data_IF_278043847081
#
_entry.id   IF_278043847081
#
_cell.length_a   1.000
_cell.length_b   1.000
_cell.length_c   1.000
_cell.angle_alpha   90.00
_cell.angle_beta   90.00
_cell.angle_gamma   90.00
#
_symmetry.space_group_name_H-M   'P 1'
#
loop_
_entity.id
_entity.type
_entity.pdbx_description
1 polymer ?
#
# COMPACT_ATOMS: atom_id res chain seq x y z
N UNK A 1 -9.06 -123.13 -61.04
CA UNK A 1 -9.90 -122.88 -60.10
C UNK A 1 -8.82 -122.62 -58.98
N UNK A 2 -8.02 -121.29 -59.44
CA UNK A 2 -8.38 -119.37 -58.91
C UNK A 2 -8.76 -118.94 -57.60
N UNK A 3 -7.80 -118.63 -57.31
CA UNK A 3 -7.62 -117.82 -55.81
C UNK A 3 -7.42 -118.45 -54.72
N UNK A 4 -5.82 -117.78 -53.62
CA UNK A 4 -5.45 -116.98 -54.00
C UNK A 4 -4.32 -116.64 -52.53
N UNK A 5 -3.65 -117.26 -52.63
CA UNK A 5 -2.16 -116.37 -51.28
C UNK A 5 -2.48 -115.66 -50.57
N UNK A 6 -2.45 -115.95 -49.59
CA UNK A 6 -2.03 -114.58 -48.49
C UNK A 6 -1.35 -114.83 -46.81
N UNK A 7 -0.58 -114.44 -46.95
CA UNK A 7 0.35 -114.94 -45.98
C UNK A 7 1.37 -113.86 -45.11
N UNK A 8 1.35 -113.67 -44.06
CA UNK A 8 2.19 -112.31 -43.18
C UNK A 8 1.21 -111.60 -42.65
N UNK A 9 1.62 -110.89 -41.42
CA UNK A 9 2.09 -111.10 -40.14
C UNK A 9 1.67 -110.77 -39.24
N UNK A 10 2.67 -110.98 -38.01
CA UNK A 10 1.73 -110.63 -36.65
C UNK A 10 2.96 -109.26 -36.24
N UNK A 11 2.48 -107.92 -36.59
CA UNK A 11 2.92 -106.52 -36.04
C UNK A 11 2.32 -106.53 -34.68
N UNK A 12 3.30 -106.01 -33.93
CA UNK A 12 3.15 -105.40 -32.28
C UNK A 12 2.57 -104.38 -32.73
N UNK A 13 1.23 -103.97 -32.16
CA UNK A 13 0.77 -102.70 -31.99
C UNK A 13 1.45 -101.58 -31.56
N UNK A 14 1.68 -100.06 -31.76
CA UNK A 14 2.84 -99.20 -31.01
C UNK A 14 1.78 -98.83 -30.21
N UNK A 15 2.71 -98.69 -29.54
CA UNK A 15 2.18 -97.79 -28.13
C UNK A 15 1.94 -96.07 -28.36
N UNK A 16 0.95 -95.81 -27.91
CA UNK A 16 0.76 -94.20 -28.00
C UNK A 16 1.62 -93.33 -27.16
N UNK A 17 2.34 -93.66 -25.67
CA UNK A 17 2.59 -93.39 -24.42
C UNK A 17 3.67 -92.02 -24.83
N UNK A 18 4.70 -92.20 -25.92
CA UNK A 18 5.68 -91.41 -26.41
C UNK A 18 4.91 -89.54 -26.57
N UNK A 19 4.04 -90.21 -27.79
CA UNK A 19 3.03 -89.28 -28.27
C UNK A 19 2.82 -88.13 -27.69
N UNK A 20 1.90 -88.62 -26.85
CA UNK A 20 0.96 -88.22 -25.99
C UNK A 20 1.74 -87.14 -24.89
N UNK A 21 3.59 -88.29 -24.32
CA UNK A 21 4.26 -87.14 -23.18
C UNK A 21 4.59 -86.06 -23.92
N UNK A 22 4.96 -86.12 -25.82
CA UNK A 22 5.48 -85.24 -26.10
C UNK A 22 4.41 -84.22 -26.34
N UNK A 23 3.05 -84.61 -26.39
CA UNK A 23 2.05 -83.70 -26.93
C UNK A 23 1.83 -82.66 -25.66
N UNK A 24 1.60 -83.60 -24.55
CA UNK A 24 1.90 -82.65 -23.06
C UNK A 24 2.79 -81.89 -22.87
N UNK A 25 4.20 -82.51 -23.22
CA UNK A 25 5.42 -81.69 -22.34
C UNK A 25 5.51 -80.08 -23.62
N UNK A 26 5.05 -80.42 -24.72
CA UNK A 26 5.10 -79.22 -26.15
C UNK A 26 3.88 -78.28 -25.18
N UNK A 27 2.77 -78.45 -24.63
CA UNK A 27 1.33 -77.99 -24.57
C UNK A 27 1.92 -77.42 -22.70
N UNK A 28 2.63 -78.13 -22.23
CA UNK A 28 3.22 -77.70 -20.90
C UNK A 28 4.38 -76.78 -21.06
N UNK A 29 5.16 -76.38 -21.74
CA UNK A 29 6.21 -75.15 -22.30
C UNK A 29 5.83 -74.61 -23.00
N UNK A 30 4.42 -74.19 -23.94
CA UNK A 30 3.68 -73.48 -24.55
C UNK A 30 3.03 -72.55 -23.24
N UNK A 31 2.73 -73.64 -22.55
CA UNK A 31 1.45 -73.23 -20.89
C UNK A 31 2.49 -71.89 -20.16
N UNK A 32 3.54 -72.96 -20.04
CA UNK A 32 4.77 -71.91 -18.87
C UNK A 32 4.92 -70.79 -19.65
N UNK A 33 5.69 -70.72 -21.18
CA UNK A 33 6.35 -69.53 -21.52
C UNK A 33 4.97 -68.07 -21.95
N UNK A 34 3.49 -68.78 -22.17
CA UNK A 34 2.22 -67.78 -21.87
C UNK A 34 2.36 -67.22 -20.70
N UNK A 35 2.42 -68.47 -19.93
CA UNK A 35 2.19 -67.20 -18.14
C UNK A 35 3.74 -66.46 -17.74
N UNK A 36 4.99 -67.10 -18.51
CA UNK A 36 5.93 -66.46 -18.42
C UNK A 36 5.79 -64.96 -18.83
N UNK A 37 5.53 -64.78 -19.94
CA UNK A 37 4.90 -63.58 -20.86
C UNK A 37 3.91 -63.01 -20.52
N UNK A 38 3.22 -63.35 -19.79
CA UNK A 38 2.10 -62.83 -19.03
C UNK A 38 2.68 -62.03 -17.40
N UNK A 39 3.40 -63.04 -17.34
CA UNK A 39 4.19 -62.07 -15.99
C UNK A 39 4.99 -61.34 -15.80
N UNK A 40 6.06 -60.90 -17.39
CA UNK A 40 7.13 -60.51 -17.39
C UNK A 40 6.73 -59.22 -18.27
N UNK A 41 5.56 -59.01 -19.30
CA UNK A 41 5.40 -58.54 -19.91
C UNK A 41 4.55 -57.57 -20.17
N UNK A 42 5.12 -56.17 -20.16
CA UNK A 42 4.88 -54.68 -19.71
C UNK A 42 4.33 -54.15 -20.87
N UNK A 43 3.07 -53.65 -21.25
CA UNK A 43 2.02 -52.92 -21.28
C UNK A 43 2.19 -51.85 -21.37
N UNK A 44 2.36 -50.71 -22.33
CA UNK A 44 1.67 -49.28 -21.79
C UNK A 44 0.72 -48.91 -21.71
N UNK A 45 -0.07 -48.81 -20.94
CA UNK A 45 -1.91 -48.41 -20.64
C UNK A 45 -1.49 -46.82 -21.04
N UNK A 46 -2.49 -46.74 -21.69
CA UNK A 46 -2.96 -44.77 -21.89
C UNK A 46 -4.51 -44.84 -22.29
N UNK A 47 -4.77 -43.76 -21.48
CA UNK A 47 -5.85 -43.25 -21.72
C UNK A 47 -5.96 -42.53 -22.83
N UNK A 48 -6.89 -42.43 -23.61
CA UNK A 48 -7.18 -41.42 -24.77
C UNK A 48 -8.46 -40.80 -24.20
N UNK A 49 -8.70 -39.54 -24.71
CA UNK A 49 -9.98 -38.59 -24.69
C UNK A 49 -9.35 -37.43 -25.40
N UNK A 50 -10.43 -36.51 -25.27
CA UNK A 50 -10.66 -35.78 -26.70
C UNK A 50 -10.68 -34.10 -25.14
N UNK A 51 -10.22 -33.00 -25.99
CA UNK A 51 -10.10 -31.94 -25.66
C UNK A 51 -10.01 -30.84 -26.79
N UNK A 52 -9.64 -29.44 -26.13
CA UNK A 52 -9.56 -28.59 -26.77
C UNK A 52 -8.40 -27.66 -26.40
N UNK A 53 -7.91 -26.64 -27.47
CA UNK A 53 -6.59 -25.77 -26.93
C UNK A 53 -7.35 -24.86 -26.46
N UNK A 54 -7.23 -24.21 -25.16
CA UNK A 54 -7.67 -22.66 -24.80
C UNK A 54 -6.03 -21.80 -24.53
N UNK A 55 -6.39 -20.77 -24.72
CA UNK A 55 -5.31 -19.89 -24.20
C UNK A 55 -5.39 -19.64 -22.72
N UNK A 56 -3.48 -19.92 -22.08
CA UNK A 56 -3.74 -20.27 -20.68
C UNK A 56 -4.45 -18.86 -20.23
N UNK A 57 -4.16 -17.69 -20.48
CA UNK A 57 -4.03 -16.42 -19.99
C UNK A 57 -5.72 -15.94 -19.84
N UNK A 58 -6.33 -16.20 -19.09
CA UNK A 58 -7.85 -14.81 -18.92
C UNK A 58 -7.55 -13.70 -19.44
N UNK A 59 -8.50 -12.88 -20.49
CA UNK A 59 -8.40 -11.85 -21.10
C UNK A 59 -8.41 -10.77 -19.64
N UNK A 60 -7.33 -9.68 -19.64
CA UNK A 60 -7.56 -8.27 -18.83
C UNK A 60 -8.04 -7.81 -19.00
N UNK A 61 -8.49 -6.98 -18.46
CA UNK A 61 -9.84 -5.60 -17.75
C UNK A 61 -8.92 -4.90 -17.94
N UNK A 62 -8.81 -3.92 -18.77
CA UNK A 62 -8.41 -2.25 -18.10
C UNK A 62 -9.72 -1.50 -17.46
N UNK A 63 -9.71 -0.97 -16.47
CA UNK A 63 -11.17 -0.35 -15.64
C UNK A 63 -10.20 0.49 -15.12
N UNK A 64 -10.91 1.76 -14.62
CA UNK A 64 -10.62 3.08 -13.51
C UNK A 64 -11.36 2.66 -12.17
N UNK A 65 -10.44 2.99 -11.34
CA UNK A 65 -11.23 2.82 -10.10
C UNK A 65 -11.69 3.99 -9.16
N UNK A 66 -11.61 4.84 -9.96
CA UNK A 66 -12.51 6.05 -9.16
C UNK A 66 -13.27 6.27 -10.14
N UNK A 67 -13.63 6.21 -11.51
CA UNK A 67 -14.62 6.73 -12.62
C UNK A 67 -13.66 8.02 -13.38
N UNK A 68 -14.78 8.79 -13.97
CA UNK A 68 -14.36 10.07 -14.43
C UNK A 68 -15.29 10.24 -15.88
N UNK A 69 -14.90 11.24 -16.77
CA UNK A 69 -14.83 11.44 -17.39
C UNK A 69 -13.88 11.24 -19.05
N UNK A 70 -14.52 9.78 -19.64
CA UNK A 70 -13.47 9.44 -20.74
C UNK A 70 -12.88 11.31 -21.64
N UNK A 71 -11.86 11.67 -21.94
CA UNK A 71 -11.65 12.92 -22.38
C UNK A 71 -11.02 12.20 -24.03
N UNK A 72 -10.50 11.41 -23.79
CA UNK A 72 -9.17 10.65 -25.40
C UNK A 72 -9.39 8.96 -25.43
N UNK A 73 -9.90 8.44 -26.04
CA UNK A 73 -9.08 7.40 -26.59
C UNK A 73 -8.33 7.12 -27.53
N UNK A 74 -7.08 6.47 -26.90
CA UNK A 74 -6.07 6.13 -28.03
C UNK A 74 -5.69 5.02 -28.93
N UNK A 75 -6.97 4.12 -28.53
CA UNK A 75 -6.51 2.43 -29.01
C UNK A 75 -7.91 2.28 -29.88
N UNK A 76 -7.71 1.58 -30.61
CA UNK A 76 -8.86 1.06 -31.61
C UNK A 76 -8.67 -0.22 -31.19
N UNK A 77 -10.31 -1.25 -31.50
CA UNK A 77 -10.20 -2.88 -31.51
C UNK A 77 -9.64 -3.15 -32.28
N UNK A 78 -9.35 -4.14 -32.36
CA UNK A 78 -8.03 -5.28 -33.10
C UNK A 78 -6.39 -4.73 -32.70
N UNK A 79 -6.68 -3.12 -32.40
CA UNK A 79 -5.02 -2.55 -32.25
C UNK A 79 -4.17 -3.89 -31.07
N UNK A 80 -2.50 -3.33 -31.36
CA UNK A 80 -1.69 -3.89 -30.56
C UNK A 80 -1.12 -3.04 -29.90
N UNK A 81 -1.49 -3.65 -28.03
CA UNK A 81 -0.82 -2.75 -27.41
C UNK A 81 0.36 -3.17 -26.75
N UNK A 82 1.59 -2.29 -26.09
CA UNK A 82 2.35 -2.60 -25.15
C UNK A 82 1.94 -2.66 -23.65
N UNK A 83 2.75 -3.72 -22.74
CA UNK A 83 2.57 -3.11 -21.39
C UNK A 83 2.99 -1.92 -21.03
N UNK A 84 2.45 -1.13 -20.17
CA UNK A 84 2.42 0.48 -19.87
C UNK A 84 1.88 1.45 -20.51
N UNK A 85 1.63 0.93 -22.06
CA UNK A 85 1.39 1.82 -23.03
C UNK A 85 0.09 2.92 -22.49
N UNK A 86 -0.37 3.76 -22.83
CA UNK A 86 -1.39 4.59 -22.41
C UNK A 86 -2.99 4.19 -23.75
N UNK A 87 -3.56 3.97 -22.94
CA UNK A 87 -4.97 3.56 -24.00
C UNK A 87 -5.84 4.18 -23.93
N UNK A 88 -5.92 5.01 -22.79
CA UNK A 88 -7.17 6.38 -22.39
C UNK A 88 -6.90 7.33 -21.78
N UNK A 89 -7.24 8.06 -21.88
CA UNK A 89 -7.14 9.62 -21.15
C UNK A 89 -8.19 10.21 -20.39
N UNK A 90 -8.23 10.23 -19.32
CA UNK A 90 -9.67 10.95 -18.29
C UNK A 90 -9.47 12.23 -18.14
N UNK A 91 -10.09 12.99 -18.11
CA UNK A 91 -10.79 14.52 -17.56
C UNK A 91 -10.26 14.45 -16.16
N UNK A 92 -8.79 15.48 -16.33
CA UNK A 92 -7.85 15.71 -15.04
C UNK A 92 -8.41 16.84 -14.64
N UNK A 93 -9.53 17.73 -15.12
CA UNK A 93 -9.72 19.29 -14.86
C UNK A 93 -10.05 19.10 -12.96
N UNK A 94 -11.51 18.67 -13.12
CA UNK A 94 -11.21 18.24 -11.12
C UNK A 94 -10.04 18.55 -10.40
N UNK A 95 -9.84 17.74 -10.80
CA UNK A 95 -8.49 16.80 -9.74
C UNK A 95 -7.36 17.54 -9.68
N UNK A 96 -7.37 18.33 -10.47
CA UNK A 96 -6.15 19.31 -10.79
C UNK A 96 -6.23 20.59 -10.32
N UNK A 97 -7.58 21.12 -10.38
CA UNK A 97 -7.78 22.33 -9.46
C UNK A 97 -8.13 22.26 -7.91
N UNK A 98 -8.69 20.53 -7.72
CA UNK A 98 -8.32 20.63 -6.27
C UNK A 98 -6.80 20.53 -5.96
N UNK A 99 -6.03 19.81 -6.42
CA UNK A 99 -4.63 19.78 -6.63
C UNK A 99 -3.92 21.10 -6.35
N UNK A 100 -4.45 21.93 -6.99
CA UNK A 100 -4.18 23.58 -7.11
C UNK A 100 -4.52 24.60 -6.00
N UNK A 101 -5.44 23.95 -5.48
CA UNK A 101 -6.42 24.87 -4.13
C UNK A 101 -5.78 24.08 -2.85
N UNK A 102 -5.41 22.42 -3.16
CA UNK A 102 -4.43 22.46 -1.87
C UNK A 102 -3.29 22.77 -1.61
N UNK A 103 -2.45 23.01 -2.83
CA UNK A 103 -0.90 23.41 -3.29
C UNK A 103 -0.88 24.77 -2.60
N UNK A 104 -1.86 25.80 -2.87
CA UNK A 104 -2.28 27.29 -1.96
C UNK A 104 -2.42 27.41 -0.69
N UNK A 105 -3.35 26.20 -0.07
CA UNK A 105 -3.74 26.32 1.29
C UNK A 105 -2.01 25.79 1.85
N UNK A 106 -1.57 25.17 1.50
CA UNK A 106 0.10 24.54 1.93
C UNK A 106 1.12 25.18 1.68
N UNK A 107 0.78 26.48 0.52
CA UNK A 107 1.91 27.29 0.41
C UNK A 107 1.04 28.52 1.94
N UNK A 108 0.40 28.57 2.44
CA UNK A 108 0.34 29.52 3.15
C UNK A 108 0.37 29.04 4.39
N UNK A 109 0.91 27.48 4.98
CA UNK A 109 0.43 27.24 5.96
C UNK A 109 2.20 27.01 6.09
N UNK A 110 2.60 26.93 4.61
CA UNK A 110 4.60 27.05 4.72
C UNK A 110 4.92 28.63 5.05
N UNK A 111 4.16 29.82 4.90
CA UNK A 111 4.64 30.75 4.96
C UNK A 111 3.75 31.22 6.44
N UNK A 112 3.11 30.60 7.15
CA UNK A 112 2.65 30.88 8.20
C UNK A 112 4.00 30.27 9.57
N UNK A 113 4.57 28.95 9.03
CA UNK A 113 5.65 28.23 9.61
C UNK A 113 6.99 29.30 9.50
N UNK A 114 7.08 30.02 8.38
CA UNK A 114 8.47 30.72 8.21
C UNK A 114 7.86 31.98 9.04
N UNK A 115 6.99 32.65 8.85
CA UNK A 115 7.10 34.10 10.13
C UNK A 115 7.02 33.48 11.74
N UNK A 116 6.24 32.57 11.87
CA UNK A 116 6.47 31.97 12.82
C UNK A 116 7.94 31.68 13.52
N UNK A 117 8.58 30.96 12.96
CA UNK A 117 10.26 30.80 13.07
C UNK A 117 10.94 32.08 13.15
N UNK A 118 10.89 33.45 12.03
CA UNK A 118 11.10 34.06 12.32
C UNK A 118 10.94 35.32 13.71
N UNK A 119 9.99 35.01 13.97
CA UNK A 119 8.89 35.74 15.25
C UNK A 119 9.64 34.86 16.69
N UNK A 120 9.87 33.71 16.70
CA UNK A 120 10.64 33.02 17.67
C UNK A 120 12.38 33.33 17.82
N UNK A 121 12.86 33.58 16.48
CA UNK A 121 14.11 33.50 16.48
C UNK A 121 14.31 35.28 16.95
N UNK A 122 13.15 35.83 16.67
CA UNK A 122 13.30 37.84 16.88
C UNK A 122 13.79 38.18 15.58
N UNK A 123 14.23 37.42 14.26
CA UNK A 123 14.70 38.04 13.53
C UNK A 123 13.94 38.59 12.12
N UNK A 124 14.84 39.64 11.67
CA UNK A 124 13.95 40.40 10.55
C UNK A 124 13.40 39.32 9.36
N UNK A 125 12.31 39.63 9.12
CA UNK A 125 11.91 38.59 8.25
C UNK A 125 11.90 39.51 6.88
N UNK A 126 12.51 38.45 5.92
CA UNK A 126 12.60 39.20 4.10
C UNK A 126 12.13 38.03 3.40
N UNK A 127 11.55 39.26 2.18
CA UNK A 127 11.13 38.72 1.37
C UNK A 127 11.98 37.24 0.72
N UNK A 128 13.48 37.65 0.78
CA UNK A 128 13.88 36.98 -0.27
C UNK A 128 14.20 35.45 0.85
N UNK A 129 13.96 35.36 1.99
CA UNK A 129 14.11 33.96 2.82
C UNK A 129 12.91 33.37 2.72
N UNK A 130 11.60 33.47 1.48
CA UNK A 130 10.59 32.93 2.00
C UNK A 130 11.15 31.67 1.34
N UNK A 131 9.85 30.22 1.96
CA UNK A 131 10.42 29.08 1.14
C UNK A 131 9.59 28.52 0.13
N UNK A 132 9.14 30.18 -0.90
CA UNK A 132 8.52 29.39 -2.08
C UNK A 132 8.80 30.91 -3.44
N UNK A 133 8.53 30.48 -4.51
CA UNK A 133 9.25 31.26 -5.58
C UNK A 133 8.01 32.84 -5.76
N UNK A 134 8.46 33.48 -5.04
CA UNK A 134 7.82 34.97 -4.96
C UNK A 134 7.37 35.64 -6.21
N UNK A 135 6.55 34.59 -7.00
CA UNK A 135 6.12 35.18 -8.51
C UNK A 135 4.41 35.28 -8.31
N UNK A 136 3.72 35.92 -9.60
CA UNK A 136 1.99 36.09 -9.27
C UNK A 136 1.88 36.25 -8.05
N UNK A 137 0.38 35.53 -8.03
CA UNK A 137 -0.28 35.40 -6.72
C UNK A 137 0.15 35.25 -5.71
N UNK A 138 1.31 34.28 -5.06
CA UNK A 138 2.44 34.36 -4.08
C UNK A 138 3.10 35.32 -3.99
N UNK A 139 3.44 36.35 -4.44
CA UNK A 139 3.99 37.76 -4.52
C UNK A 139 2.95 38.11 -2.81
N UNK A 140 1.46 38.65 -3.30
CA UNK A 140 0.78 38.91 -2.70
C UNK A 140 0.39 38.50 -1.26
N UNK A 141 0.25 36.79 -1.02
CA UNK A 141 0.77 35.91 -0.10
C UNK A 141 1.66 36.61 1.04
N UNK A 142 3.03 36.44 0.51
CA UNK A 142 4.27 36.80 0.90
C UNK A 142 3.76 38.53 1.67
N UNK A 143 3.68 39.05 0.34
CA UNK A 143 3.71 40.63 1.48
C UNK A 143 2.45 40.52 2.52
N UNK A 144 1.34 39.85 2.68
CA UNK A 144 0.45 40.03 3.49
C UNK A 144 1.40 39.16 4.84
N UNK A 145 2.08 38.37 4.79
CA UNK A 145 2.58 37.53 6.02
C UNK A 145 3.62 38.43 6.83
N UNK A 146 4.43 39.67 5.40
CA UNK A 146 5.06 40.58 6.08
C UNK A 146 4.42 41.75 6.57
N UNK A 147 3.38 42.31 6.39
CA UNK A 147 2.26 43.35 6.86
C UNK A 147 1.86 43.24 8.63
N UNK A 148 1.43 41.38 8.54
CA UNK A 148 1.05 40.60 9.54
C UNK A 148 2.23 40.25 10.46
N UNK A 149 3.67 40.20 10.35
CA UNK A 149 4.68 39.97 11.08
C UNK A 149 4.73 41.38 11.89
N UNK A 150 5.15 42.68 10.71
CA UNK A 150 5.29 43.51 11.14
C UNK A 150 4.78 44.45 12.31
N UNK A 151 3.52 44.13 11.99
CA UNK A 151 2.07 44.87 13.12
C UNK A 151 1.78 44.01 14.67
N UNK A 152 2.29 43.04 13.73
CA UNK A 152 2.41 41.88 15.99
C UNK A 152 3.91 42.33 16.30
N UNK A 153 5.21 42.56 15.34
CA UNK A 153 6.39 42.96 16.11
C UNK A 153 6.11 44.02 16.62
N UNK A 154 5.52 45.38 16.05
CA UNK A 154 5.45 46.59 16.45
C UNK A 154 4.27 46.95 17.63
N UNK A 155 3.50 46.34 17.90
CA UNK A 155 2.15 46.15 18.84
C UNK A 155 2.80 45.38 20.00
N UNK A 156 3.62 44.47 20.30
CA UNK A 156 4.49 43.65 21.29
C UNK A 156 5.67 44.90 21.49
N UNK A 157 6.44 45.56 21.20
CA UNK A 157 7.59 46.72 21.48
C UNK A 157 6.63 47.76 22.16
N UNK A 158 5.71 48.07 21.63
CA UNK A 158 4.99 49.31 21.61
C UNK A 158 4.07 48.97 23.13
N UNK A 159 3.85 47.84 23.20
CA UNK A 159 3.24 47.28 25.03
C UNK A 159 4.85 47.50 25.78
N UNK A 160 5.82 46.61 25.37
CA UNK A 160 6.89 46.44 26.06
C UNK A 160 7.51 48.09 26.98
N UNK A 161 7.70 49.11 25.69
CA UNK A 161 8.31 50.42 25.81
C UNK A 161 7.39 51.60 27.01
N UNK A 162 5.72 51.07 26.41
CA UNK A 162 5.08 51.65 27.53
C UNK A 162 5.08 51.16 28.90
N UNK A 163 5.53 50.04 29.33
CA UNK A 163 5.50 49.85 30.84
C UNK A 163 7.47 49.86 31.12
N UNK A 164 8.36 49.97 30.02
CA UNK A 164 9.39 50.27 30.72
C UNK A 164 9.11 52.12 30.97
N UNK A 165 8.30 52.66 30.29
CA UNK A 165 8.34 54.14 30.58
C UNK A 165 7.58 54.54 31.64
N UNK A 166 6.86 53.42 32.01
CA UNK A 166 6.12 53.43 33.64
C UNK A 166 7.29 53.38 34.79
N UNK A 167 7.92 52.20 34.19
CA UNK A 167 9.65 51.76 35.21
C UNK A 167 10.10 52.97 35.53
N UNK A 168 10.50 53.66 34.32
CA UNK A 168 11.43 54.64 34.62
C UNK A 168 10.54 56.08 35.13
N UNK A 169 9.77 56.07 34.88
CA UNK A 169 9.04 57.30 36.12
C UNK A 169 8.72 56.49 37.73
N UNK A 170 8.30 55.39 37.65
CA UNK A 170 8.81 54.97 39.22
C UNK A 170 9.92 55.39 39.49
N UNK A 171 11.29 54.67 39.32
CA UNK A 171 12.31 55.23 39.50
C UNK A 171 12.74 56.85 39.37
N UNK A 172 12.12 57.74 38.86
CA UNK A 172 12.16 59.38 39.27
C UNK A 172 11.45 59.50 40.28
N UNK A 173 10.00 59.19 40.56
CA UNK A 173 9.53 58.78 42.04
C UNK A 173 10.08 58.23 43.27
N UNK A 174 11.10 57.23 43.18
CA UNK A 174 12.08 56.72 43.94
C UNK A 174 13.27 57.77 44.11
N UNK A 175 13.84 58.28 43.24
CA UNK A 175 14.78 59.14 43.64
C UNK A 175 13.99 60.66 44.39
N UNK A 176 13.30 61.31 43.45
CA UNK A 176 12.51 62.33 44.17
C UNK A 176 12.39 62.24 45.81
N UNK A 177 11.65 61.08 46.59
CA UNK A 177 11.34 60.76 47.47
C UNK A 177 12.47 60.15 48.56
N UNK A 178 13.70 59.37 47.90
CA UNK A 178 14.91 58.95 48.24
C UNK A 178 15.27 60.71 48.40
N UNK A 179 15.76 61.93 48.44
CA UNK A 179 15.88 63.04 48.17
C UNK A 179 14.99 63.26 49.69
N UNK A 180 13.57 63.45 49.95
CA UNK A 180 12.60 63.75 50.45
C UNK A 180 13.39 63.25 52.25
N UNK A 181 13.14 62.24 51.93
CA UNK A 181 13.51 61.21 53.22
C UNK A 181 15.65 61.81 53.82
N UNK A 182 16.37 61.74 52.82
CA UNK A 182 17.56 61.84 53.35
C UNK A 182 17.59 64.05 53.88
N UNK A 183 16.64 64.66 53.54
CA UNK A 183 16.26 65.89 53.49
C UNK A 183 15.54 65.77 55.39
N UNK A 184 14.69 65.29 55.37
CA UNK A 184 13.85 65.13 56.96
C UNK A 184 14.94 64.30 57.89
N UNK A 185 15.69 63.52 57.52
CA UNK A 185 16.54 62.41 58.27
C UNK A 185 17.83 63.66 58.42
N UNK A 186 18.47 64.51 57.88
CA UNK A 186 19.63 65.56 57.92
C UNK A 186 18.86 66.43 59.21
N UNK A 187 17.32 66.90 58.72
CA UNK A 187 16.90 67.88 60.01
C UNK A 187 16.82 67.31 61.06
N UNK A 188 16.34 66.20 61.50
CA UNK A 188 15.76 65.18 62.60
C UNK A 188 17.21 64.91 63.58
N UNK A 189 18.78 64.87 62.60
CA UNK A 189 19.89 65.06 63.25
C UNK A 189 19.99 66.50 64.25
N UNK A 190 19.87 67.29 63.22
CA UNK A 190 20.12 68.54 64.16
C UNK A 190 18.83 69.06 65.27
N UNK A 191 18.03 68.99 64.77
CA UNK A 191 17.26 69.10 65.77
C UNK A 191 16.96 68.13 66.94
N UNK A 192 17.76 66.81 67.05
CA UNK A 192 17.80 65.62 68.25
C UNK A 192 19.26 66.60 68.97
N UNK A 193 20.06 66.67 67.92
CA UNK A 193 21.53 67.68 69.01
C UNK A 193 21.23 68.60 69.80
N UNK A 194 20.55 69.73 69.01
CA UNK A 194 19.71 71.03 69.62
C UNK A 194 19.01 71.13 70.76
N UNK A 195 17.79 69.63 70.52
CA UNK A 195 16.71 69.31 71.66
C UNK A 195 17.84 68.81 72.94
N UNK A 196 19.13 68.11 72.93
CA UNK A 196 19.83 67.35 73.83
C UNK A 196 20.30 68.89 74.42
N UNK A 197 21.27 69.56 73.95
CA UNK A 197 21.47 71.23 74.38
C UNK A 197 20.44 72.37 75.57
N UNK A 198 19.10 71.87 75.07
CA UNK A 198 18.30 72.87 75.44
C UNK A 198 17.65 71.76 76.55
N UNK A 199 17.68 70.28 76.50
CA UNK A 199 17.52 69.76 78.04
C UNK A 199 18.11 69.70 79.08
N UNK A 200 19.50 70.14 78.23
CA UNK A 200 20.34 70.35 79.43
C UNK A 200 20.16 71.85 80.29
N UNK A 201 19.73 72.59 79.79
CA UNK A 201 19.40 74.13 80.12
C UNK A 201 18.36 73.47 80.69
N UNK A 202 17.24 73.27 80.81
CA UNK A 202 15.80 73.04 81.17
C UNK A 202 16.02 72.82 82.64
N UNK A 203 17.30 71.12 82.46
CA UNK A 203 17.60 70.96 83.77
C UNK A 203 18.21 71.37 84.98
N UNK A 204 18.99 72.80 84.67
CA UNK A 204 19.45 73.56 85.27
C UNK A 204 18.55 74.84 85.41
N UNK A 205 17.39 74.68 85.14
CA UNK A 205 16.27 75.14 85.41
C UNK A 205 16.19 76.92 85.07
N UNK A 206 17.07 76.94 83.68
CA UNK A 206 17.55 78.39 82.85
C UNK A 206 16.11 78.35 82.27
N UNK A 207 15.95 77.33 81.07
CA UNK A 207 14.65 77.59 80.17
C UNK A 207 13.32 77.02 80.82
N UNK A 208 12.01 77.29 80.11
CA UNK A 208 11.17 76.53 80.74
C UNK A 208 10.87 75.01 79.90
N UNK A 209 10.31 74.29 80.55
CA UNK A 209 10.04 72.80 80.08
C UNK A 209 9.45 73.01 78.71
N UNK A 210 7.99 73.48 78.24
CA UNK A 210 7.64 74.24 77.35
C UNK A 210 8.49 73.63 76.12
N UNK A 211 9.69 74.72 75.87
CA UNK A 211 10.48 74.34 74.96
C UNK A 211 11.05 73.03 74.15
N UNK A 212 11.48 72.48 75.07
CA UNK A 212 11.52 70.84 74.88
C UNK A 212 10.34 70.22 74.51
N UNK A 213 8.92 70.12 74.78
CA UNK A 213 7.97 69.51 74.28
C UNK A 213 7.68 69.95 72.96
N UNK A 214 8.26 71.73 72.37
CA UNK A 214 8.17 71.80 71.04
C UNK A 214 8.86 71.51 70.22
N UNK A 215 10.08 71.16 70.55
CA UNK A 215 11.39 70.25 69.78
C UNK A 215 10.85 68.64 69.49
N UNK A 216 10.42 68.13 70.83
CA UNK A 216 9.59 66.71 70.78
C UNK A 216 8.44 67.21 69.36
N UNK A 217 7.93 67.88 69.64
CA UNK A 217 6.63 67.73 68.31
C UNK A 217 7.22 68.25 66.60
N UNK A 218 8.41 68.93 66.81
CA UNK A 218 8.99 69.03 65.31
C UNK A 218 10.04 67.65 65.07
N UNK A 219 10.27 66.84 65.93
CA UNK A 219 11.02 65.46 65.69
C UNK A 219 9.96 64.38 65.29
N UNK A 220 9.03 64.34 66.07
CA UNK A 220 8.21 63.58 66.13
C UNK A 220 7.54 63.86 64.30
N UNK A 221 7.28 65.29 64.04
CA UNK A 221 6.75 65.24 62.69
C UNK A 221 7.55 65.33 61.85
N UNK A 222 9.12 65.82 62.10
CA UNK A 222 10.12 64.83 60.76
C UNK A 222 10.29 63.65 61.01
N UNK A 223 10.29 62.82 61.66
CA UNK A 223 10.01 61.34 61.90
C UNK A 223 9.15 61.10 61.35
N UNK A 224 7.66 61.48 60.94
CA UNK A 224 6.36 60.96 60.16
C UNK A 224 6.53 61.29 58.95
N UNK A 225 7.05 62.15 58.42
CA UNK A 225 7.62 63.03 56.72
C UNK A 225 8.63 61.58 56.48
N UNK A 226 9.79 61.50 57.36
CA UNK A 226 10.82 60.48 57.03
C UNK A 226 9.81 59.23 56.53
N UNK A 227 9.03 58.63 57.21
CA UNK A 227 8.70 57.35 57.49
C UNK A 227 7.68 57.36 55.92
N UNK A 228 6.82 58.82 55.93
CA UNK A 228 5.50 58.63 54.52
C UNK A 228 6.68 58.41 53.54
N UNK A 229 8.13 59.04 53.30
CA UNK A 229 8.72 58.77 52.41
C UNK A 229 9.58 57.50 51.95
N UNK A 230 9.73 57.10 53.59
CA UNK A 230 10.16 55.78 53.23
C UNK A 230 8.29 54.47 52.57
N UNK A 231 7.77 54.74 53.01
CA UNK A 231 6.59 54.20 52.38
C UNK A 231 6.17 54.56 50.85
N UNK A 232 6.68 55.81 50.23
CA UNK A 232 6.79 56.39 49.01
C UNK A 232 7.31 55.56 48.18
N UNK A 233 8.68 55.68 48.99
CA UNK A 233 9.70 54.43 47.89
C UNK A 233 9.62 53.26 47.61
N UNK A 234 8.83 52.18 48.79
CA UNK A 234 8.24 51.36 49.19
C UNK A 234 7.61 50.24 47.83
N UNK A 235 6.60 51.59 47.96
CA UNK A 235 5.22 51.67 46.93
C UNK A 235 5.64 51.91 45.86
N UNK A 236 6.69 52.53 45.06
CA UNK A 236 7.04 52.52 43.96
C UNK A 236 7.95 51.81 43.85
N UNK A 237 8.66 51.32 44.36
CA UNK A 237 9.50 49.79 44.15
C UNK A 237 8.43 48.89 43.85
N UNK A 238 7.50 48.19 44.76
CA UNK A 238 6.65 47.64 44.02
C UNK A 238 5.67 47.62 43.25
N UNK A 239 5.46 49.05 42.64
CA UNK A 239 4.73 49.18 41.54
C UNK A 239 5.89 48.60 40.17
N UNK A 240 7.83 49.03 40.07
CA UNK A 240 8.52 48.24 39.15
C UNK A 240 8.64 47.01 39.67
N UNK A 241 8.02 46.15 40.35
CA UNK A 241 8.30 44.80 40.23
C UNK A 241 7.61 43.93 39.65
N UNK A 242 5.88 44.70 39.78
CA UNK A 242 4.90 44.53 39.18
C UNK A 242 4.85 44.52 37.68
N UNK A 243 5.64 45.84 36.95
CA UNK A 243 5.58 46.31 35.43
C UNK A 243 6.86 45.24 35.13
N UNK A 244 7.75 45.11 36.18
CA UNK A 244 8.72 43.72 35.45
C UNK A 244 8.10 42.64 35.14
N UNK A 245 7.80 42.09 36.04
CA UNK A 245 6.67 40.86 36.17
C UNK A 245 5.54 41.31 34.87
N UNK A 246 4.68 41.93 34.53
CA UNK A 246 4.13 42.05 33.55
C UNK A 246 4.76 41.89 32.10
N UNK A 247 6.27 42.42 32.21
CA UNK A 247 6.99 42.37 31.14
C UNK A 247 7.24 40.77 30.29
N UNK A 248 7.76 40.50 31.50
CA UNK A 248 7.76 38.82 31.77
C UNK A 248 6.83 37.68 31.01
N UNK A 249 5.15 38.52 32.25
CA UNK A 249 4.04 37.31 31.76
C UNK A 249 3.90 37.76 30.48
N UNK A 250 4.08 39.25 29.31
CA UNK A 250 3.95 39.33 27.96
C UNK A 250 4.54 38.21 27.16
N UNK A 251 5.97 38.41 27.83
CA UNK A 251 7.13 37.39 26.57
C UNK A 251 7.11 35.87 26.81
N UNK A 252 6.47 35.88 27.93
CA UNK A 252 5.97 34.16 28.22
C UNK A 252 4.70 33.71 27.46
N UNK A 253 3.90 34.68 27.60
CA UNK A 253 2.35 34.51 26.58
C UNK A 253 2.53 34.15 24.98
N UNK A 254 3.67 35.42 24.85
CA UNK A 254 3.70 35.40 23.32
C UNK A 254 4.70 34.34 22.56
N UNK A 255 5.36 33.74 23.80
CA UNK A 255 6.20 32.23 23.62
C UNK A 255 4.95 30.98 23.42
N UNK A 256 4.12 30.90 24.18
CA UNK A 256 3.17 30.26 23.80
C UNK A 256 2.21 30.28 22.83
N UNK A 257 1.69 31.39 22.48
CA UNK A 257 1.01 31.85 21.38
C UNK A 257 2.10 31.38 20.01
N UNK A 258 3.43 31.62 20.31
CA UNK A 258 3.95 31.41 18.93
C UNK A 258 4.18 29.70 18.83
N UNK A 259 4.14 29.27 20.24
CA UNK A 259 4.35 27.78 20.01
C UNK A 259 3.10 26.31 19.42
N UNK A 260 1.98 27.44 20.34
CA UNK A 260 0.58 26.99 20.18
C UNK A 260 0.60 27.28 18.00
N UNK A 261 0.86 28.12 18.00
CA UNK A 261 0.80 28.46 16.57
C UNK A 261 1.38 27.81 15.27
N UNK A 262 2.75 27.45 16.03
CA UNK A 262 3.99 26.70 15.31
C UNK A 262 2.91 24.78 15.09
N UNK A 263 2.59 24.56 16.28
CA UNK A 263 1.96 23.21 16.06
C UNK A 263 1.12 23.01 15.58
N UNK A 264 -0.02 24.30 15.31
CA UNK A 264 -1.31 23.74 14.75
C UNK A 264 -0.92 24.07 13.23
N UNK A 265 0.07 24.55 12.72
CA UNK A 265 0.79 25.31 11.38
C UNK A 265 1.37 23.42 11.02
N UNK A 266 2.32 22.98 11.84
CA UNK A 266 2.82 22.01 10.98
C UNK A 266 1.87 20.75 11.32
N UNK A 267 0.86 20.60 12.12
CA UNK A 267 -0.35 19.77 11.93
C UNK A 267 -0.88 19.93 10.78
N UNK A 268 -1.60 21.41 10.30
CA UNK A 268 -2.27 21.79 8.92
C UNK A 268 -1.44 21.04 7.78
N UNK A 269 0.10 21.62 7.93
CA UNK A 269 0.36 20.99 6.61
C UNK A 269 0.96 19.59 6.39
N UNK A 270 1.16 19.00 7.44
CA UNK A 270 1.12 17.55 7.34
C UNK A 270 -0.19 16.85 6.89
N UNK A 271 -0.90 17.10 7.03
CA UNK A 271 -2.99 17.02 6.96
C UNK A 271 -2.51 17.20 5.42
N UNK A 272 -2.32 18.37 4.70
CA UNK A 272 -2.47 18.91 3.36
C UNK A 272 -1.61 17.95 2.31
N UNK A 273 -0.32 18.00 3.35
CA UNK A 273 0.32 17.27 2.48
C UNK A 273 0.33 15.62 1.89
N UNK A 274 -1.02 15.10 3.12
CA UNK A 274 -1.09 13.74 2.84
C UNK A 274 -2.56 13.54 1.93
N UNK A 275 -3.32 15.00 1.99
CA UNK A 275 -4.50 14.85 1.03
C UNK A 275 -3.58 15.38 -0.57
N UNK A 276 -2.66 16.03 -0.37
CA UNK A 276 -1.71 16.51 -2.22
C UNK A 276 -1.37 15.01 -2.37
N UNK A 277 -1.01 14.47 -1.64
CA UNK A 277 -0.26 12.59 -2.31
C UNK A 277 -1.67 12.13 -2.36
N UNK A 278 -2.35 12.11 -1.92
CA UNK A 278 -3.62 11.09 -2.24
C UNK A 278 -4.24 11.68 -3.32
N UNK A 279 -4.68 13.30 -4.01
CA UNK A 279 -5.05 14.16 -5.37
C UNK A 279 -4.25 13.60 -6.07
N UNK A 280 -2.49 14.22 -6.13
CA UNK A 280 -1.62 13.37 -6.80
C UNK A 280 -1.61 11.91 -7.20
N UNK A 281 -1.80 10.91 -6.48
CA UNK A 281 -1.97 9.48 -7.13
C UNK A 281 -3.26 9.26 -7.60
N UNK A 282 -4.45 10.05 -7.90
CA UNK A 282 -5.54 10.04 -8.59
C UNK A 282 -5.56 10.74 -10.04
N UNK A 283 -4.49 11.78 -9.83
CA UNK A 283 -3.64 12.66 -10.86
C UNK A 283 -2.99 11.99 -11.98
N UNK A 284 -2.45 10.73 -11.25
CA UNK A 284 -1.34 9.11 -11.99
C UNK A 284 -2.34 8.40 -12.51
N UNK A 285 -3.74 8.39 -12.46
CA UNK A 285 -4.35 7.29 -12.19
C UNK A 285 -5.77 7.73 -13.59
N UNK A 286 -5.47 9.58 -14.12
CA UNK A 286 -6.13 9.83 -15.40
C UNK A 286 -5.79 9.14 -16.47
N UNK A 287 -4.64 8.39 -16.61
CA UNK A 287 -3.87 7.98 -17.55
C UNK A 287 -4.38 5.94 -17.53
N UNK A 288 -4.95 5.74 -18.29
CA UNK A 288 -5.55 4.52 -18.23
C UNK A 288 -4.54 3.71 -18.95
N UNK A 289 -3.77 2.58 -18.54
CA UNK A 289 -2.40 1.90 -19.38
C UNK A 289 -3.22 0.45 -19.11
N UNK A 290 -2.19 -0.17 -20.15
CA UNK A 290 -2.17 -1.32 -20.80
C UNK A 290 -1.44 -2.63 -19.96
N UNK A 291 -1.80 -3.26 -19.00
CA UNK A 291 -1.52 -3.86 -17.80
C UNK A 291 -0.12 -5.18 -18.53
N UNK A 292 -0.87 -5.36 -19.63
CA UNK A 292 0.28 -5.86 -20.34
C UNK A 292 0.26 -5.81 -21.96
N UNK A 293 0.84 -6.35 -22.72
CA UNK A 293 1.18 -6.47 -23.92
C UNK A 293 -0.20 -7.43 -24.75
N UNK A 294 -0.73 -7.01 -26.06
CA UNK A 294 -1.53 -7.91 -26.47
C UNK A 294 -2.92 -7.13 -27.06
N UNK A 295 -4.03 -7.76 -27.86
CA UNK A 295 -4.41 -7.28 -28.79
C UNK A 295 -5.64 -7.06 -27.62
N UNK A 296 -6.32 -5.26 -28.44
CA UNK A 296 -7.75 -4.98 -27.90
C UNK A 296 -8.84 -5.75 -28.63
N UNK A 297 -9.19 -6.35 -27.59
CA UNK A 297 -10.66 -7.22 -28.18
C UNK A 297 -11.94 -6.72 -27.97
N UNK A 298 -12.30 -6.01 -26.69
CA UNK A 298 -13.99 -5.13 -27.06
C UNK A 298 -13.39 -3.76 -26.09
N UNK A 299 -13.61 -3.03 -26.64
CA UNK A 299 -14.13 -1.52 -25.88
C UNK A 299 -15.64 -1.03 -25.73
N UNK A 300 -15.90 -1.23 -24.58
CA UNK A 300 -16.99 -1.16 -23.68
C UNK A 300 -17.53 0.52 -24.12
N UNK A 301 -16.49 1.43 -24.11
CA UNK A 301 -17.08 2.95 -24.27
C UNK A 301 -16.09 3.70 -25.47
N UNK A 302 -16.96 3.86 -26.21
CA UNK A 302 -16.09 4.29 -27.53
C UNK A 302 -16.14 5.99 -27.44
N UNK A 303 -17.25 6.43 -27.19
CA UNK A 303 -17.84 8.09 -27.53
C UNK A 303 -16.62 8.82 -25.98
N UNK A 304 -15.88 9.85 -26.82
CA UNK A 304 -15.46 11.45 -25.60
C UNK A 304 -16.23 11.78 -25.22
N UNK A 305 -15.97 11.83 -23.93
CA UNK A 305 -17.26 12.95 -23.06
C UNK A 305 -18.31 11.64 -22.40
N UNK A 306 -17.85 10.32 -22.65
CA UNK A 306 -18.96 9.60 -21.62
C UNK A 306 -18.17 9.01 -20.12
N UNK A 307 -18.96 9.15 -19.37
CA UNK A 307 -18.61 8.98 -17.89
C UNK A 307 -18.40 7.51 -17.85
N UNK A 308 -17.54 6.84 -17.39
CA UNK A 308 -17.18 5.76 -16.43
C UNK A 308 -17.65 5.62 -14.74
N UNK A 309 -18.67 5.09 -14.70
CA UNK A 309 -18.29 4.74 -13.34
C UNK A 309 -17.19 4.12 -12.68
N UNK A 310 -17.37 3.99 -11.53
CA UNK A 310 -16.08 3.27 -10.46
C UNK A 310 -16.16 1.74 -10.70
N UNK A 311 -14.72 1.62 -11.13
CA UNK A 311 -14.50 0.25 -11.33
C UNK A 311 -15.32 -0.48 -12.80
N UNK A 312 -15.39 0.88 -13.36
CA UNK A 312 -16.69 0.08 -14.96
C UNK A 312 -15.08 -0.11 -15.48
N UNK A 313 -15.76 -1.21 -16.43
CA UNK A 313 -14.71 -1.81 -17.47
C UNK A 313 -14.75 -0.96 -18.56
N UNK A 314 -13.43 -0.59 -19.44
CA UNK A 314 -13.05 0.23 -20.37
C UNK A 314 -13.18 -0.86 -21.50
N UNK A 315 -11.53 -1.63 -21.39
CA UNK A 315 -11.83 -2.45 -22.27
C UNK A 315 -11.05 -3.64 -21.75
N UNK A 316 -11.19 -4.91 -22.86
CA UNK A 316 -10.33 -5.71 -22.64
C UNK A 316 -9.29 -5.90 -23.44
N UNK A 317 -8.22 -6.91 -23.09
CA UNK A 317 -6.83 -6.96 -24.18
C UNK A 317 -6.38 -8.59 -23.70
N UNK A 318 -6.02 -9.29 -24.92
CA UNK A 318 -5.87 -10.31 -25.21
C UNK A 318 -4.24 -10.45 -25.13
N UNK A 319 -3.70 -11.13 -24.45
CA UNK A 319 -1.96 -11.47 -24.56
C UNK A 319 -1.36 -11.73 -26.11
N UNK A 320 -0.40 -11.52 -26.40
CA UNK A 320 0.00 -11.98 -27.66
C UNK A 320 0.40 -13.16 -27.46
N UNK A 321 1.43 -13.06 -26.47
CA UNK A 321 2.48 -14.63 -26.14
C UNK A 321 1.59 -15.44 -25.05
N UNK A 322 0.08 -15.80 -25.53
CA UNK A 322 -0.28 -16.79 -24.65
C UNK A 322 0.21 -18.22 -24.89
N UNK A 323 0.70 -19.23 -23.73
CA UNK A 323 1.06 -20.42 -23.82
C UNK A 323 -0.41 -21.30 -23.86
N UNK A 324 -0.53 -22.07 -24.92
CA UNK A 324 -1.43 -23.14 -25.19
C UNK A 324 -1.47 -23.98 -23.98
N UNK A 325 -2.71 -24.25 -23.54
CA UNK A 325 -2.95 -25.55 -22.59
C UNK A 325 -4.59 -26.25 -23.09
N UNK A 326 -3.76 -27.76 -23.35
CA UNK A 326 -5.42 -28.45 -23.92
C UNK A 326 -5.77 -28.23 -22.71
N UNK A 327 -7.24 -28.13 -22.57
CA UNK A 327 -8.42 -28.72 -21.66
C UNK A 327 -9.36 -30.13 -22.34
N UNK A 328 -9.06 -31.02 -21.36
CA UNK A 328 -8.89 -32.33 -21.73
C UNK A 328 -9.97 -32.65 -20.74
N UNK A 329 -11.10 -33.48 -21.51
CA UNK A 329 -12.34 -33.69 -20.88
C UNK A 329 -12.18 -35.57 -20.24
N UNK A 330 -11.19 -35.65 -18.69
CA UNK A 330 -11.04 -36.96 -18.50
C UNK A 330 -12.40 -37.83 -17.83
N UNK A 331 -12.72 -39.12 -18.22
CA UNK A 331 -13.75 -39.93 -17.97
C UNK A 331 -13.59 -40.35 -16.41
N UNK A 332 -14.76 -40.18 -15.80
CA UNK A 332 -14.59 -40.60 -14.20
C UNK A 332 -13.56 -41.73 -13.62
N UNK A 333 -13.57 -42.91 -14.58
CA UNK A 333 -12.99 -43.88 -14.65
C UNK A 333 -11.61 -43.66 -14.26
N UNK A 334 -10.94 -42.27 -15.09
CA UNK A 334 -9.40 -41.91 -14.98
C UNK A 334 -9.20 -41.25 -13.58
N UNK A 335 -10.02 -41.26 -13.18
CA UNK A 335 -9.25 -40.22 -12.26
C UNK A 335 -8.23 -40.72 -10.98
N UNK A 336 -8.57 -41.95 -10.42
CA UNK A 336 -7.92 -42.82 -9.67
C UNK A 336 -5.81 -42.97 -10.50
N UNK A 337 -5.96 -42.64 -11.64
CA UNK A 337 -4.60 -42.96 -12.19
C UNK A 337 -4.24 -41.62 -13.21
N UNK A 338 -5.14 -40.29 -13.17
CA UNK A 338 -4.38 -39.50 -13.86
C UNK A 338 -3.68 -38.15 -12.54
N UNK A 339 -2.06 -38.12 -12.49
CA UNK A 339 -1.86 -36.99 -11.25
C UNK A 339 -1.43 -35.64 -12.17
N UNK A 340 -0.97 -34.76 -11.70
CA UNK A 340 0.01 -33.44 -12.36
C UNK A 340 1.51 -34.07 -11.96
N UNK A 341 1.55 -33.27 -12.93
CA UNK A 341 3.52 -34.04 -14.23
C UNK A 341 3.69 -35.38 -14.65
N UNK A 342 2.26 -35.56 -15.13
CA UNK A 342 2.37 -36.97 -15.99
C UNK A 342 2.43 -36.67 -17.60
N UNK A 343 2.96 -37.24 -18.40
CA UNK A 343 3.47 -37.24 -19.31
C UNK A 343 2.18 -37.25 -20.45
N UNK A 344 2.09 -36.48 -20.82
CA UNK A 344 0.82 -36.29 -22.00
C UNK A 344 1.51 -36.32 -23.56
N UNK A 345 0.62 -37.02 -24.62
CA UNK A 345 0.92 -36.77 -25.94
C UNK A 345 -0.19 -36.61 -26.76
N UNK A 346 -0.34 -35.22 -27.54
CA UNK A 346 -1.15 -34.52 -28.31
C UNK A 346 -1.05 -34.95 -29.05
N UNK A 347 -2.03 -35.15 -29.55
CA UNK A 347 -2.38 -35.22 -31.26
C UNK A 347 -3.22 -34.54 -31.89
N UNK A 348 -2.97 -33.76 -32.81
CA UNK A 348 -3.75 -32.30 -33.61
C UNK A 348 -4.75 -32.78 -34.51
N UNK A 349 -5.96 -32.91 -33.82
CA UNK A 349 -6.78 -34.01 -34.87
C UNK A 349 -7.64 -32.78 -36.22
N UNK A 350 -7.61 -31.75 -36.24
CA UNK A 350 -7.40 -30.55 -37.08
C UNK A 350 -6.60 -31.52 -38.37
N UNK A 351 -5.52 -32.01 -38.44
CA UNK A 351 -5.00 -32.33 -39.79
C UNK A 351 -5.11 -33.86 -40.05
N UNK A 352 -5.16 -34.15 -41.34
CA UNK A 352 -5.04 -35.56 -41.73
C UNK A 352 -4.39 -36.62 -40.89
N UNK A 353 -4.33 -37.95 -40.54
CA UNK A 353 -3.90 -38.84 -39.82
C UNK A 353 -2.48 -38.87 -40.16
N UNK A 354 -2.24 -38.81 -41.26
CA UNK A 354 -0.61 -39.47 -41.43
C UNK A 354 0.31 -38.20 -41.57
N UNK A 355 -0.37 -37.02 -41.20
CA UNK A 355 0.56 -35.78 -41.01
C UNK A 355 0.15 -34.99 -40.12
N UNK A 356 -0.55 -35.98 -39.15
CA UNK A 356 -0.77 -35.12 -37.69
C UNK A 356 0.75 -35.08 -36.58
N UNK A 357 1.26 -33.92 -36.35
CA UNK A 357 1.78 -33.51 -35.82
C UNK A 357 1.54 -34.28 -34.15
N UNK A 358 2.35 -35.07 -33.63
CA UNK A 358 2.54 -35.31 -32.24
C UNK A 358 3.40 -34.23 -31.34
N UNK A 359 2.84 -33.58 -30.45
CA UNK A 359 3.47 -32.87 -29.23
C UNK A 359 3.33 -33.53 -27.93
N UNK A 360 4.42 -33.45 -27.13
CA UNK A 360 4.05 -33.64 -26.11
C UNK A 360 3.84 -32.56 -25.16
N UNK A 361 3.22 -32.96 -23.76
CA UNK A 361 3.12 -32.10 -22.80
C UNK A 361 2.96 -32.87 -21.22
N UNK A 362 2.61 -31.83 -20.51
CA UNK A 362 2.57 -32.30 -18.67
C UNK A 362 1.34 -31.86 -18.49
N UNK A 363 0.63 -32.79 -17.53
CA UNK A 363 -0.73 -32.46 -16.91
C UNK A 363 -0.68 -31.51 -15.99
N UNK A 364 -0.48 -30.73 -16.25
CA UNK A 364 -0.20 -29.58 -15.29
C UNK A 364 -1.69 -29.18 -13.63
N UNK A 365 -3.14 -29.49 -14.03
CA UNK A 365 -4.21 -29.44 -13.30
C UNK A 365 -5.26 -30.64 -13.74
N UNK A 366 -5.58 -30.93 -12.91
CA UNK A 366 -6.81 -32.15 -12.69
C UNK A 366 -8.34 -31.29 -11.87
N UNK A 367 -9.12 -31.31 -12.19
CA UNK A 367 -10.42 -30.85 -11.35
C UNK A 367 -10.42 -32.17 -9.99
N UNK A 368 -10.93 -31.30 -8.79
CA UNK A 368 -10.79 -32.16 -8.04
C UNK A 368 -12.89 -32.53 -8.15
N UNK A 369 -13.45 -31.57 -8.46
CA UNK A 369 -14.77 -31.65 -8.80
C UNK A 369 -15.65 -32.06 -10.21
N UNK A 370 -16.34 -33.06 -10.05
CA UNK A 370 -16.94 -34.29 -11.20
C UNK A 370 -17.92 -32.66 -12.07
N UNK A 371 -17.55 -32.10 -13.49
CA UNK A 371 -18.24 -31.71 -13.77
C UNK A 371 -19.14 -31.98 -15.05
N UNK A 372 -20.42 -31.67 -15.05
CA UNK A 372 -21.26 -32.37 -16.24
C UNK A 372 -21.32 -31.37 -17.54
N UNK A 373 -21.34 -32.18 -18.94
CA UNK A 373 -21.60 -31.40 -20.03
C UNK A 373 -22.85 -30.95 -20.45
N UNK A 374 -22.65 -29.72 -20.20
CA UNK A 374 -24.22 -29.13 -20.65
C UNK A 374 -25.03 -29.31 -22.00
N UNK A 375 -24.36 -30.07 -23.32
CA UNK A 375 -24.76 -30.45 -24.06
C UNK A 375 -24.90 -32.21 -24.32
N UNK A 376 -23.93 -32.85 -23.72
CA UNK A 376 -24.22 -34.38 -24.08
C UNK A 376 -24.86 -35.15 -22.31
N UNK A 377 -24.78 -34.03 -20.97
CA UNK A 377 -25.02 -34.47 -19.70
C UNK A 377 -23.85 -35.41 -19.48
N UNK A 378 -22.92 -35.97 -19.99
CA UNK A 378 -21.90 -36.61 -19.73
C UNK A 378 -21.22 -35.89 -18.66
N UNK A 379 -20.86 -36.68 -17.46
CA UNK A 379 -20.24 -36.52 -16.48
C UNK A 379 -18.32 -36.43 -16.39
N UNK A 380 -17.24 -35.51 -16.70
CA UNK A 380 -16.04 -35.59 -16.56
C UNK A 380 -15.40 -34.23 -16.06
N UNK A 381 -14.31 -35.30 -15.17
CA UNK A 381 -12.88 -34.45 -14.53
C UNK A 381 -12.49 -33.35 -16.04
N UNK A 382 -12.26 -31.95 -15.39
CA UNK A 382 -11.37 -31.48 -16.66
C UNK A 382 -9.86 -31.45 -16.03
N UNK A 383 -9.16 -31.85 -17.05
CA UNK A 383 -7.49 -31.96 -17.00
C UNK A 383 -7.27 -30.96 -18.18
N UNK A 384 -5.61 -30.25 -17.19
CA UNK A 384 -5.17 -29.74 -17.96
C UNK A 384 -3.97 -29.65 -18.62
N UNK A 385 -3.33 -29.61 -19.66
CA UNK A 385 -2.06 -30.31 -20.18
C UNK A 385 -1.23 -28.89 -20.85
N UNK A 386 0.01 -28.61 -20.19
CA UNK A 386 1.02 -27.37 -20.91
C UNK A 386 1.41 -28.63 -22.35
N UNK A 387 1.92 -27.97 -22.50
CA UNK A 387 2.38 -28.12 -24.14
C UNK A 387 3.87 -27.74 -23.66
N UNK A 388 4.71 -28.93 -24.47
CA UNK A 388 5.87 -28.38 -24.48
C UNK A 388 6.89 -27.76 -25.38
N UNK A 389 7.46 -26.56 -24.83
CA UNK A 389 7.98 -25.28 -25.67
C UNK A 389 8.91 -25.89 -26.72
N UNK A 390 9.81 -26.96 -26.99
CA UNK A 390 10.39 -27.56 -27.59
C UNK A 390 9.92 -28.22 -28.57
N UNK A 391 8.97 -29.22 -28.30
CA UNK A 391 8.17 -29.87 -29.61
C UNK A 391 7.07 -29.25 -30.01
N UNK A 392 6.35 -28.01 -29.60
CA UNK A 392 5.81 -27.02 -30.09
C UNK A 392 6.84 -26.05 -31.56
N UNK A 393 8.02 -25.94 -31.02
CA UNK A 393 9.05 -25.12 -31.80
C UNK A 393 9.64 -26.23 -33.32
N UNK A 394 9.62 -27.32 -32.45
CA UNK A 394 9.68 -28.60 -33.57
C UNK A 394 8.78 -28.27 -34.82
N UNK A 395 7.86 -27.67 -34.54
CA UNK A 395 6.63 -27.91 -35.66
C UNK A 395 6.66 -27.11 -37.11
N UNK A 396 7.13 -27.55 -37.94
CA UNK A 396 7.34 -26.75 -39.28
C UNK A 396 6.00 -26.49 -39.60
N UNK A 397 5.83 -24.96 -39.95
CA UNK A 397 5.02 -25.11 -40.37
C UNK A 397 3.37 -25.02 -39.92
N UNK A 398 3.22 -25.45 -39.33
CA UNK A 398 2.07 -25.46 -37.98
C UNK A 398 1.74 -24.46 -37.24
N UNK A 399 0.47 -23.21 -37.39
CA UNK A 399 0.05 -22.32 -36.94
C UNK A 399 -1.06 -23.33 -35.56
N UNK A 400 -0.52 -22.64 -34.51
CA UNK A 400 -1.07 -23.17 -33.21
C UNK A 400 -2.32 -22.31 -33.06
N UNK A 401 -3.38 -22.50 -32.73
CA UNK A 401 -4.43 -21.43 -32.37
C UNK A 401 -5.59 -21.69 -31.02
N UNK A 402 -6.04 -21.08 -30.32
CA UNK A 402 -7.06 -21.58 -29.15
C UNK A 402 -8.28 -22.24 -30.23
N UNK A 403 -9.38 -22.93 -29.29
CA UNK A 403 -10.34 -23.92 -30.02
C UNK A 403 -9.93 -24.70 -30.51
N UNK A 404 -8.81 -25.11 -31.29
CA UNK A 404 -8.20 -25.99 -32.24
C UNK A 404 -8.80 -27.97 -31.33
N UNK A 405 -9.42 -28.65 -31.77
CA UNK A 405 -9.75 -29.90 -31.17
C UNK A 405 -8.25 -30.85 -31.08
N UNK A 406 -7.90 -31.60 -30.00
CA UNK A 406 -6.96 -32.03 -29.87
C UNK A 406 -7.14 -33.89 -29.22
N UNK A 407 -6.56 -34.58 -29.38
CA UNK A 407 -6.41 -36.15 -29.17
C UNK A 407 -5.15 -36.45 -27.84
N UNK A 408 -5.94 -36.12 -26.75
CA UNK A 408 -4.79 -36.57 -25.83
C UNK A 408 -4.90 -38.05 -25.62
N UNK A 409 -3.38 -38.36 -25.26
CA UNK A 409 -3.20 -39.64 -24.80
C UNK A 409 -2.17 -39.33 -23.48
N UNK A 410 -2.99 -39.87 -22.30
CA UNK A 410 -2.35 -40.16 -21.02
C UNK A 410 -1.55 -41.06 -20.92
N UNK A 411 -0.58 -41.30 -20.51
CA UNK A 411 0.52 -42.57 -20.24
C UNK A 411 0.07 -43.11 -18.82
N UNK A 412 -0.14 -43.95 -18.87
CA UNK A 412 -0.67 -44.47 -17.25
C UNK A 412 -0.26 -45.39 -17.23
N UNK A 413 1.11 -45.54 -16.66
CA UNK A 413 2.47 -46.62 -16.25
C UNK A 413 2.38 -47.67 -17.07
N UNK A 414 2.71 -48.93 -16.24
CA UNK A 414 3.19 -49.69 -17.61
C UNK A 414 2.20 -51.30 -16.32
N UNK A 415 1.09 -51.90 -17.19
CA UNK A 415 0.77 -53.13 -16.56
C UNK A 415 0.93 -54.25 -16.91
N UNK A 416 1.04 -55.41 -16.71
CA UNK A 416 1.62 -56.71 -16.60
C UNK A 416 0.37 -56.97 -17.55
N UNK A 417 0.64 -58.16 -18.88
CA UNK A 417 -0.08 -58.34 -20.06
C UNK A 417 -1.26 -59.54 -18.86
N UNK A 418 -0.62 -60.29 -17.74
CA UNK A 418 -1.74 -60.82 -17.19
C UNK A 418 -2.64 -60.03 -16.31
N UNK A 419 -2.50 -59.34 -16.23
CA UNK A 419 -3.72 -58.11 -15.02
C UNK A 419 -4.67 -57.88 -16.06
N UNK A 420 -4.63 -57.48 -17.54
CA UNK A 420 -5.67 -57.22 -18.47
C UNK A 420 -6.31 -58.53 -18.36
N UNK A 421 -6.01 -59.53 -18.48
CA UNK A 421 -6.63 -60.82 -18.64
C UNK A 421 -7.11 -61.72 -17.43
N UNK A 422 -7.07 -61.20 -16.38
CA UNK A 422 -7.36 -61.81 -14.90
C UNK A 422 -8.30 -60.48 -14.10
N UNK A 423 -7.96 -59.42 -14.19
CA UNK A 423 -8.77 -58.45 -13.62
C UNK A 423 -10.35 -57.95 -13.96
N UNK A 424 -10.97 -58.97 -15.22
CA UNK A 424 -12.26 -58.80 -15.48
C UNK A 424 -13.02 -60.40 -13.99
N UNK A 425 -11.79 -61.21 -14.30
CA UNK A 425 -12.48 -62.61 -13.32
C UNK A 425 -12.26 -62.08 -12.02
N UNK A 426 -11.34 -61.31 -11.61
CA UNK A 426 -10.66 -61.12 -10.12
C UNK A 426 -12.10 -59.98 -9.65
N UNK A 427 -12.32 -58.99 -10.37
CA UNK A 427 -13.53 -57.72 -10.09
C UNK A 427 -14.45 -58.45 -9.69
N UNK A 428 -15.19 -59.67 -10.70
CA UNK A 428 -16.72 -60.23 -10.53
C UNK A 428 -16.33 -61.14 -8.89
N UNK A 429 -15.45 -62.19 -9.21
CA UNK A 429 -15.10 -62.81 -7.49
C UNK A 429 -15.07 -61.73 -6.24
N UNK A 430 -14.31 -60.66 -6.51
CA UNK A 430 -14.23 -59.80 -5.26
C UNK A 430 -16.08 -59.16 -4.89
N UNK A 431 -16.62 -58.83 -6.12
CA UNK A 431 -18.22 -58.00 -6.20
C UNK A 431 -18.78 -59.17 -5.73
N UNK A 432 -18.46 -60.60 -6.09
CA UNK A 432 -19.88 -62.13 -5.49
C UNK A 432 -18.97 -62.10 -4.28
N UNK A 433 -18.08 -61.81 -3.15
CA UNK A 433 -17.70 -61.84 -1.84
C UNK A 433 -17.94 -60.49 -1.38
N UNK A 434 -18.31 -59.64 -1.25
CA UNK A 434 -19.22 -57.90 -1.02
C UNK A 434 -20.36 -57.71 -1.17
N UNK A 435 -21.33 -58.20 -0.48
CA UNK A 435 -22.65 -57.93 -0.02
C UNK A 435 -22.32 -57.21 1.31
N UNK A 436 -22.32 -56.10 1.24
CA UNK A 436 -23.46 -54.81 2.01
C UNK A 436 -23.27 -53.32 0.97
#
# INVERSE_FOLDING_TARGET
>A
MSVMAMHADDEPLPSYRPVLVSALLVALAFSLALLGWGLLGRLDAAIVSHGVLHAESERKTVEHLEGGILSELLVRPGEMVEAGQVVARLDATQAREGLAQLDVEADVARLALWRLEAEEAGAALAPETAPLSVSGDRAALVAEVLRLFEARRSNHLAQVVSLERQIAQLRGEISANEGGQAGAQSQLTLWRDERKLVADLVERGVTPRRDLLDFDRTIAALEGDRDEYAGLIEAARQGIARAEAEIEALEQARRVEIAQSDAEARARLTMLSSQIRAVQDVMERHLLRAPQAGRVVEITTVTPGAVLGSGQPLMEILPRDDRLVALVKLPPDAIDTVHVGQPARLQLTAYKRSMAPKVTGEVSYVSADLLEDDQTGDAYFEGRVILDPESVAALDGVLLTAGMPVEVSLTIGERRAGDYLLEPILRHFRRAFREE
#
